data_IF_926163705954
#
_entry.id   IF_926163705954
#
_cell.length_a   1.000
_cell.length_b   1.000
_cell.length_c   1.000
_cell.angle_alpha   90.00
_cell.angle_beta   90.00
_cell.angle_gamma   90.00
#
_symmetry.space_group_name_H-M   'P 1'
#
loop_
_entity.id
_entity.type
_entity.pdbx_description
1 polymer ?
#
# COMPACT_ATOMS: atom_id res chain seq x y z
N UNK A 1 -5.45 74.48 7.84
CA UNK A 1 -5.54 74.42 6.36
C UNK A 1 -4.04 73.43 5.98
N UNK A 2 -4.59 72.05 6.51
CA UNK A 2 -2.85 71.45 6.38
C UNK A 2 -3.52 69.89 5.76
N UNK A 3 -3.42 69.71 4.70
CA UNK A 3 -3.79 68.06 4.45
C UNK A 3 -2.55 67.79 4.30
N UNK A 4 -2.71 66.96 5.44
CA UNK A 4 -1.40 65.80 5.37
C UNK A 4 -2.22 64.70 4.80
N UNK A 5 -1.71 64.77 4.05
CA UNK A 5 -2.47 63.20 3.51
C UNK A 5 -1.13 62.48 3.92
N UNK A 6 -0.74 61.42 4.29
CA UNK A 6 0.00 60.39 4.49
C UNK A 6 -0.93 59.48 3.80
N UNK A 7 -0.30 59.14 2.85
CA UNK A 7 -0.23 57.56 2.27
C UNK A 7 -0.17 56.54 2.82
N UNK A 8 -0.57 55.83 3.07
CA UNK A 8 0.09 54.34 3.48
C UNK A 8 0.68 53.32 2.61
N UNK A 9 1.70 53.55 3.16
CA UNK A 9 2.87 52.53 1.74
C UNK A 9 1.47 51.11 1.80
N UNK A 10 1.25 50.79 1.06
CA UNK A 10 0.72 49.21 0.61
C UNK A 10 1.85 48.82 1.05
N UNK A 11 2.28 47.97 1.93
CA UNK A 11 3.44 46.75 1.57
C UNK A 11 2.83 46.04 1.42
N UNK A 12 2.96 45.88 -0.18
CA UNK A 12 2.82 44.01 -1.07
C UNK A 12 3.37 43.38 -0.16
N UNK A 13 2.44 42.60 0.84
CA UNK A 13 3.26 41.17 1.23
C UNK A 13 3.12 39.99 0.25
N UNK A 14 4.29 40.23 -0.11
CA UNK A 14 4.04 39.02 -0.98
C UNK A 14 4.53 37.51 -0.34
N UNK A 15 2.72 37.21 -0.89
CA UNK A 15 2.95 35.78 0.12
C UNK A 15 3.65 34.74 -0.98
N UNK A 16 4.39 34.40 -0.41
CA UNK A 16 4.73 33.21 -1.10
C UNK A 16 4.29 32.15 -0.67
N UNK A 17 3.51 31.76 -1.85
CA UNK A 17 2.74 30.62 -2.22
C UNK A 17 3.67 29.24 -1.83
N UNK A 18 3.39 28.61 -0.78
CA UNK A 18 4.59 27.68 -0.50
C UNK A 18 4.47 26.68 -1.40
N UNK A 19 5.44 26.15 -2.34
CA UNK A 19 5.41 24.82 -3.39
C UNK A 19 4.74 23.84 -2.70
N UNK A 20 3.92 23.38 -3.42
CA UNK A 20 3.08 22.18 -3.12
C UNK A 20 3.88 21.30 -2.97
N UNK A 21 4.04 20.74 -2.22
CA UNK A 21 5.38 19.27 -1.76
C UNK A 21 4.81 18.01 -2.36
N UNK A 22 5.03 17.82 -3.47
CA UNK A 22 4.62 16.61 -4.08
C UNK A 22 5.20 15.54 -3.46
N UNK A 23 6.07 15.43 -1.84
CA UNK A 23 6.39 14.28 -1.30
C UNK A 23 5.81 13.62 -0.61
N UNK A 24 3.85 13.83 -0.60
CA UNK A 24 2.86 13.15 0.30
C UNK A 24 2.34 11.64 -0.04
N UNK A 25 2.61 11.69 -1.27
CA UNK A 25 2.58 10.21 -1.81
C UNK A 25 3.39 8.86 -1.76
N UNK A 26 5.08 9.45 -1.41
CA UNK A 26 6.45 8.48 -1.27
C UNK A 26 6.28 7.69 0.15
N UNK A 27 5.72 8.73 0.99
CA UNK A 27 6.24 8.21 2.20
C UNK A 27 5.10 6.77 2.80
N UNK A 28 4.03 6.92 1.85
CA UNK A 28 3.15 5.40 2.71
C UNK A 28 4.18 4.16 2.28
N UNK A 29 5.19 4.32 1.95
CA UNK A 29 5.32 3.24 1.46
C UNK A 29 7.30 2.42 2.30
N UNK A 30 7.09 3.20 3.05
CA UNK A 30 8.28 2.95 4.19
C UNK A 30 8.09 1.66 5.09
N UNK A 31 8.85 0.66 5.32
CA UNK A 31 8.96 -0.09 5.85
C UNK A 31 9.56 0.64 6.91
N UNK A 32 8.89 0.34 8.29
CA UNK A 32 9.54 0.41 9.15
C UNK A 32 10.39 0.12 9.51
N UNK A 33 11.77 0.93 9.77
CA UNK A 33 12.76 -0.07 9.81
C UNK A 33 12.72 -0.65 11.08
N UNK A 34 12.95 -2.23 11.24
CA UNK A 34 13.33 -2.77 11.90
C UNK A 34 14.82 -3.05 11.77
N UNK A 35 16.05 -2.48 12.81
CA UNK A 35 17.46 -2.73 12.89
C UNK A 35 18.16 -3.94 12.39
N UNK A 36 18.73 -3.60 11.30
CA UNK A 36 19.69 -5.06 11.00
C UNK A 36 20.04 -4.51 9.78
N UNK A 37 21.62 -4.44 9.70
CA UNK A 37 22.20 -3.78 8.29
C UNK A 37 21.88 -4.71 7.47
N UNK A 38 20.48 -4.15 6.71
CA UNK A 38 19.73 -5.01 5.57
C UNK A 38 20.72 -4.17 4.70
N UNK A 39 20.84 -4.66 3.43
CA UNK A 39 21.06 -3.92 2.49
C UNK A 39 20.32 -3.38 1.79
N UNK A 40 20.54 -1.82 2.37
CA UNK A 40 19.46 -0.93 1.11
C UNK A 40 19.94 -1.17 -0.11
N UNK A 41 18.79 -1.86 -1.04
CA UNK A 41 18.88 -1.77 -2.10
C UNK A 41 18.25 -0.96 -2.97
N UNK A 42 18.97 -0.12 -3.00
CA UNK A 42 18.70 1.15 -4.09
C UNK A 42 18.73 1.05 -5.28
N UNK A 43 16.85 0.99 -5.16
CA UNK A 43 16.43 0.99 -7.08
C UNK A 43 16.59 2.30 -7.33
N UNK A 44 17.17 2.15 -8.92
CA UNK A 44 17.06 3.51 -9.25
C UNK A 44 15.87 3.93 -9.75
N UNK A 45 15.67 5.30 -10.10
CA UNK A 45 14.43 5.59 -10.11
C UNK A 45 13.51 5.17 -11.28
N UNK A 46 13.77 4.84 -12.02
CA UNK A 46 13.42 4.38 -13.15
C UNK A 46 12.43 2.93 -12.94
N UNK A 47 13.19 2.47 -12.62
CA UNK A 47 12.69 0.78 -11.85
C UNK A 47 11.64 0.84 -10.48
N UNK A 48 12.15 1.79 -9.43
CA UNK A 48 11.38 1.88 -8.03
C UNK A 48 9.60 2.68 -8.53
N UNK A 49 9.45 2.71 -9.95
CA UNK A 49 8.22 3.32 -10.14
C UNK A 49 7.56 2.38 -10.94
N UNK A 50 8.01 1.08 -11.17
CA UNK A 50 7.18 -0.17 -12.36
C UNK A 50 6.23 -0.62 -11.25
N UNK A 51 5.08 -0.38 -11.91
CA UNK A 51 4.25 -1.16 -11.31
C UNK A 51 4.18 -2.61 -11.30
N UNK A 52 3.95 -3.11 -9.80
CA UNK A 52 3.68 -4.73 -9.01
C UNK A 52 2.43 -5.25 -8.69
N UNK A 53 2.24 -6.06 -9.10
CA UNK A 53 0.63 -7.01 -8.86
C UNK A 53 0.92 -7.75 -7.79
N UNK A 54 -0.22 -8.07 -6.53
CA UNK A 54 0.62 -8.43 -5.96
C UNK A 54 -1.32 -9.42 -5.75
N UNK A 55 -0.49 -10.25 -5.07
CA UNK A 55 -1.65 -11.69 -5.23
C UNK A 55 -1.55 -11.71 -3.38
N UNK A 56 -2.74 -12.16 -2.77
CA UNK A 56 -2.93 -12.92 -1.78
C UNK A 56 -4.17 -13.89 -1.93
N UNK A 57 -4.03 -15.09 -1.45
CA UNK A 57 -4.99 -15.68 -1.84
C UNK A 57 -4.88 -17.23 -0.75
N UNK A 58 -5.98 -17.75 -0.77
CA UNK A 58 -5.92 -19.27 0.74
C UNK A 58 -5.66 -20.07 -0.82
N UNK A 59 -4.76 -21.19 -0.62
CA UNK A 59 -4.44 -21.98 -1.85
C UNK A 59 -5.68 -23.40 -1.81
N UNK A 60 -5.81 -23.51 -2.29
CA UNK A 60 -7.00 -25.31 -2.16
C UNK A 60 -6.46 -25.94 -2.99
N UNK A 61 -5.99 -26.85 -2.10
CA UNK A 61 -4.90 -28.51 -2.48
C UNK A 61 -5.85 -29.44 -3.22
N UNK A 62 -7.05 -29.75 -3.01
CA UNK A 62 -7.56 -30.88 -3.23
C UNK A 62 -9.03 -30.30 -4.07
N UNK A 63 -8.60 -29.63 -5.06
CA UNK A 63 -9.67 -29.05 -5.83
C UNK A 63 -9.80 -29.27 -7.44
N UNK A 64 -10.57 -30.57 -7.64
CA UNK A 64 -10.36 -31.11 -8.85
C UNK A 64 -10.96 -30.61 -10.08
N UNK A 65 -10.94 -30.95 -10.95
CA UNK A 65 -11.40 -31.04 -12.20
C UNK A 65 -13.09 -30.62 -12.29
N UNK A 66 -13.45 -31.63 -11.85
CA UNK A 66 -14.78 -31.93 -11.44
C UNK A 66 -15.47 -31.31 -10.55
N UNK A 67 -14.58 -30.16 -9.52
CA UNK A 67 -15.34 -29.72 -8.69
C UNK A 67 -15.35 -28.35 -9.36
N UNK A 68 -14.39 -28.31 -10.41
CA UNK A 68 -14.69 -27.09 -11.90
C UNK A 68 -15.47 -26.66 -12.34
N UNK A 69 -15.77 -27.85 -12.68
CA UNK A 69 -17.46 -28.20 -13.63
C UNK A 69 -18.50 -28.05 -12.76
N UNK A 70 -18.32 -28.17 -11.79
CA UNK A 70 -19.47 -27.92 -11.04
C UNK A 70 -19.89 -26.72 -10.23
N UNK A 71 -18.99 -25.83 -10.34
CA UNK A 71 -19.15 -24.37 -9.73
C UNK A 71 -20.20 -23.78 -10.01
N UNK A 72 -20.91 -23.54 -8.91
CA UNK A 72 -22.62 -22.63 -8.69
C UNK A 72 -22.34 -21.27 -7.91
N UNK A 73 -23.34 -20.48 -7.78
CA UNK A 73 -23.50 -19.21 -6.97
C UNK A 73 -24.07 -19.64 -6.01
N UNK A 74 -23.54 -19.12 -4.56
CA UNK A 74 -23.68 -19.35 -3.40
C UNK A 74 -22.96 -20.81 -2.86
N UNK A 75 -22.13 -21.55 -3.56
CA UNK A 75 -21.31 -22.83 -2.96
C UNK A 75 -20.09 -22.23 -1.72
N UNK A 76 -20.03 -23.18 -1.45
CA UNK A 76 -18.66 -22.97 -0.55
C UNK A 76 -18.19 -23.67 -0.48
N UNK A 77 -16.59 -22.93 -0.76
CA UNK A 77 -15.87 -24.03 -0.65
C UNK A 77 -14.73 -24.18 0.52
N UNK A 78 -14.84 -25.18 1.42
CA UNK A 78 -14.10 -25.32 2.21
C UNK A 78 -12.41 -25.27 2.11
N UNK A 79 -11.86 -24.72 2.72
CA UNK A 79 -10.45 -24.39 2.62
C UNK A 79 -9.57 -25.62 3.65
N UNK A 80 -8.20 -25.69 3.69
CA UNK A 80 -7.92 -26.36 5.01
C UNK A 80 -7.05 -25.62 5.83
N UNK A 81 -7.71 -24.01 5.39
CA UNK A 81 -6.68 -22.88 5.90
C UNK A 81 -7.31 -22.55 7.18
N UNK A 82 -6.55 -22.44 8.62
CA UNK A 82 -7.35 -21.76 9.45
C UNK A 82 -7.67 -20.44 9.46
N UNK A 83 -8.69 -19.72 10.08
CA UNK A 83 -9.02 -18.24 9.78
C UNK A 83 -7.86 -17.86 10.26
N UNK A 84 -7.03 -17.98 11.38
CA UNK A 84 -6.47 -17.05 12.48
C UNK A 84 -4.90 -17.52 11.87
N UNK A 85 -4.65 -18.51 10.29
CA UNK A 85 -3.24 -18.47 9.83
C UNK A 85 -2.83 -17.25 8.99
N UNK A 86 -1.82 -16.94 8.76
CA UNK A 86 -1.18 -15.76 7.57
C UNK A 86 -1.18 -16.72 6.41
N UNK A 87 -1.99 -15.62 5.56
CA UNK A 87 -1.91 -16.03 4.28
C UNK A 87 -0.63 -15.56 3.58
N UNK A 88 -0.69 -16.40 2.45
CA UNK A 88 0.93 -15.80 1.51
C UNK A 88 0.29 -14.69 0.30
N UNK A 89 1.35 -13.89 0.29
CA UNK A 89 1.51 -12.71 -0.41
C UNK A 89 2.48 -12.91 -1.46
N UNK A 90 2.02 -12.85 -2.36
CA UNK A 90 3.11 -13.28 -3.81
C UNK A 90 2.97 -12.20 -4.56
N UNK A 91 4.49 -12.12 -5.75
CA UNK A 91 4.13 -11.63 -6.71
C UNK A 91 4.39 -12.71 -7.84
N UNK A 92 3.24 -12.77 -9.01
CA UNK A 92 3.96 -13.80 -10.05
C UNK A 92 4.13 -15.44 -9.55
N UNK A 93 3.44 -15.71 -8.72
CA UNK A 93 3.63 -16.96 -7.94
C UNK A 93 4.57 -17.15 -7.34
N UNK A 94 5.74 -15.87 -6.86
CA UNK A 94 6.82 -16.34 -6.02
C UNK A 94 6.36 -15.36 -4.87
N UNK A 95 5.99 -16.56 -3.68
CA UNK A 95 5.90 -16.04 -2.32
C UNK A 95 7.40 -14.87 -1.86
N UNK A 96 6.50 -13.41 -1.47
CA UNK A 96 7.31 -12.68 -0.54
C UNK A 96 7.04 -12.30 0.95
N UNK A 97 5.61 -12.49 0.89
CA UNK A 97 5.39 -12.28 2.21
C UNK A 97 4.13 -13.42 3.25
N UNK A 98 4.37 -13.33 4.46
CA UNK A 98 3.27 -13.55 4.99
C UNK A 98 2.28 -12.25 5.68
N UNK A 99 0.89 -12.98 5.08
CA UNK A 99 0.22 -11.43 5.51
C UNK A 99 -1.35 -12.24 6.12
N UNK A 100 -1.66 -11.10 7.40
CA UNK A 100 -3.01 -11.23 7.75
C UNK A 100 -4.10 -10.17 7.00
N UNK A 101 -5.70 -10.37 6.78
CA UNK A 101 -6.34 -9.59 6.36
C UNK A 101 -7.09 -8.33 7.26
N UNK A 102 -6.88 -7.83 7.09
CA UNK A 102 -7.78 -6.07 8.04
C UNK A 102 -8.77 -5.55 7.34
N UNK A 103 -9.53 -4.69 8.45
CA UNK A 103 -10.33 -3.84 7.84
C UNK A 103 -10.14 -2.22 7.76
N UNK A 104 -9.88 -1.39 7.14
CA UNK A 104 -9.35 -0.07 7.48
C UNK A 104 -10.44 0.82 6.44
N UNK A 105 -11.28 1.59 7.19
CA UNK A 105 -12.15 2.43 6.42
C UNK A 105 -13.07 1.73 5.99
N UNK A 106 -13.24 0.52 5.95
CA UNK A 106 -14.55 -0.18 5.07
C UNK A 106 -13.93 -0.58 3.87
N UNK A 107 -12.85 -0.75 3.79
CA UNK A 107 -11.75 -1.58 2.69
C UNK A 107 -11.15 -3.08 3.12
N UNK A 108 -11.19 -3.41 2.81
CA UNK A 108 -9.87 -4.62 2.90
C UNK A 108 -8.68 -4.29 2.63
N UNK A 109 -7.90 -4.84 3.78
CA UNK A 109 -6.36 -4.41 3.82
C UNK A 109 -5.67 -5.42 3.95
N UNK A 110 -4.31 -5.45 4.02
CA UNK A 110 -3.61 -6.63 4.49
C UNK A 110 -2.51 -5.51 5.11
N UNK A 111 -2.07 -6.80 6.13
CA UNK A 111 -0.95 -6.39 6.74
C UNK A 111 0.04 -7.51 6.69
N UNK A 112 1.41 -7.32 6.52
CA UNK A 112 2.43 -7.73 6.45
C UNK A 112 3.29 -8.68 7.86
N UNK A 113 2.84 -9.22 8.02
CA UNK A 113 3.06 -10.48 9.37
C UNK A 113 4.57 -10.85 9.78
N UNK A 114 5.19 -11.51 8.50
CA UNK A 114 6.69 -11.81 8.27
C UNK A 114 7.20 -11.87 6.79
N UNK A 115 8.03 -11.32 6.44
CA UNK A 115 8.94 -11.92 5.13
C UNK A 115 9.25 -13.40 4.77
N UNK A 116 9.25 -13.87 3.88
CA UNK A 116 9.11 -15.06 2.87
C UNK A 116 10.73 -15.91 3.33
#
# INVERSE_FOLDING_TARGET
MASAAGSPVQKQEQRREPAPSDSASETALVPAASGGAEEQIILKAPVSRLPVELEVGVPIREFRVRHLVGLSQGQVIATQWIHSDDVPLAARGVQLAWTEFEVVDSRLAVRITRLA
#
